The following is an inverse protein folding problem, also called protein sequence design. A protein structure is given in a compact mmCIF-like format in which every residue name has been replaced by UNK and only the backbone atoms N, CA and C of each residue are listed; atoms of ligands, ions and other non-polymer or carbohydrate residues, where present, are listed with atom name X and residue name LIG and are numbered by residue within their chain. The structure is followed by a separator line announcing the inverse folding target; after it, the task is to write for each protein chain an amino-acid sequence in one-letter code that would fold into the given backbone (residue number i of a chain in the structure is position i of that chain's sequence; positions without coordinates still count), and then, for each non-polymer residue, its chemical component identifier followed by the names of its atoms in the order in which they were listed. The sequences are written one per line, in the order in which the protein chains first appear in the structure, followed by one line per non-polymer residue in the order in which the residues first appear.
data_IF_536999108636
#
_entry.id   IF_536999108636
#
_cell.length_a   1.000
_cell.length_b   1.000
_cell.length_c   1.000
_cell.angle_alpha   90.00
_cell.angle_beta   90.00
_cell.angle_gamma   90.00
#
_symmetry.space_group_name_H-M   'P 1'
#
loop_
_entity.id
_entity.type
_entity.pdbx_description
1 polymer ?
#
# COMPACT_ATOMS: atom_id res chain seq x y z
N UNK A 1 3.57 19.01 1.58
CA UNK A 1 3.19 18.77 2.57
C UNK A 1 3.55 18.50 3.92
N UNK A 2 2.78 18.99 4.92
CA UNK A 2 3.85 18.78 6.64
C UNK A 2 4.11 17.49 6.91
N UNK A 3 5.85 16.80 7.13
CA UNK A 3 5.81 15.86 7.75
C UNK A 3 5.20 14.76 8.77
N UNK A 4 4.25 15.85 9.88
CA UNK A 4 3.54 15.43 10.71
C UNK A 4 2.36 15.03 10.25
N UNK A 5 1.82 15.85 8.69
CA UNK A 5 0.06 15.63 8.57
C UNK A 5 0.70 14.20 7.86
N UNK A 6 1.75 13.95 6.87
CA UNK A 6 1.93 12.88 6.36
C UNK A 6 2.00 11.65 7.09
N UNK A 7 2.77 11.98 8.08
CA UNK A 7 2.99 10.77 9.14
C UNK A 7 1.32 10.03 10.05
N UNK A 8 0.69 11.15 10.11
CA UNK A 8 -0.23 11.00 10.62
C UNK A 8 -1.71 10.14 9.71
N UNK A 9 -1.60 10.56 8.34
CA UNK A 9 -2.38 10.13 7.45
C UNK A 9 -1.76 8.72 7.16
N UNK A 10 -0.67 8.58 7.09
CA UNK A 10 0.04 6.92 7.17
C UNK A 10 -0.61 5.91 8.31
N UNK A 11 -0.17 6.55 9.14
CA UNK A 11 -0.56 6.22 10.26
C UNK A 11 -2.40 5.25 10.48
N UNK A 12 -2.95 6.20 10.27
CA UNK A 12 -4.50 6.07 10.02
C UNK A 12 -5.12 4.75 8.91
N UNK A 13 -4.55 5.37 7.74
CA UNK A 13 -4.68 4.51 6.75
C UNK A 13 -4.08 3.05 6.86
N UNK A 14 -3.16 2.62 7.30
CA UNK A 14 -2.60 1.31 7.96
C UNK A 14 -3.52 0.65 8.86
N UNK A 15 -3.97 1.99 9.89
CA UNK A 15 -4.76 1.25 10.72
C UNK A 15 -6.12 0.57 10.34
N UNK A 16 -6.70 1.26 9.84
CA UNK A 16 -8.06 1.53 8.57
C UNK A 16 -8.01 -0.83 7.68
N UNK A 17 -7.05 -0.25 6.91
CA UNK A 17 -6.43 -1.15 6.54
C UNK A 17 -6.33 -2.69 6.98
N UNK A 18 -5.48 -2.94 8.03
CA UNK A 18 -4.98 -3.75 8.99
C UNK A 18 -6.58 -4.34 9.44
N UNK A 19 -7.60 -3.63 9.83
CA UNK A 19 -8.86 -3.84 10.48
C UNK A 19 -9.15 -4.48 9.64
N UNK A 20 -9.91 -3.60 7.83
CA UNK A 20 -10.27 -4.17 6.82
C UNK A 20 -9.82 -5.63 6.61
N UNK A 21 -8.59 -6.17 6.77
CA UNK A 21 -8.00 -7.12 6.62
C UNK A 21 -8.46 -8.30 7.54
N UNK A 22 -9.14 -8.01 8.99
CA UNK A 22 -9.18 -8.78 9.75
C UNK A 22 -8.35 -10.30 10.31
N UNK A 23 -7.08 -9.69 10.40
CA UNK A 23 -6.14 -10.74 10.61
C UNK A 23 -6.07 -12.15 9.62
N UNK A 24 -6.20 -11.89 8.43
CA UNK A 24 -6.38 -12.70 7.48
C UNK A 24 -7.91 -13.18 6.66
N UNK A 25 -9.27 -13.07 7.51
CA UNK A 25 -10.37 -13.82 7.66
C UNK A 25 -11.13 -12.23 6.86
N UNK A 26 -10.80 -11.32 7.06
CA UNK A 26 -11.41 -9.75 6.03
C UNK A 26 -11.04 -10.15 4.81
N UNK A 27 -11.28 -8.39 4.06
CA UNK A 27 -11.00 -7.78 2.65
C UNK A 27 -9.93 -7.48 2.60
N UNK A 28 -8.69 -7.89 1.67
CA UNK A 28 -7.82 -7.27 1.09
C UNK A 28 -7.69 -6.08 0.43
N UNK A 29 -9.36 -5.62 -0.20
CA UNK A 29 -9.77 -4.33 -1.05
C UNK A 29 -9.08 -3.42 -0.93
N UNK A 30 -8.97 -2.79 0.66
CA UNK A 30 -8.29 -1.51 1.15
C UNK A 30 -6.99 -1.66 1.20
N UNK A 31 -6.20 -2.26 1.29
CA UNK A 31 -4.74 -3.15 1.68
C UNK A 31 -4.19 -3.13 -0.71
N UNK A 32 -4.74 -3.66 -1.37
CA UNK A 32 -5.24 -3.81 -2.39
C UNK A 32 -4.76 -2.23 -3.35
N UNK A 33 -5.68 -1.02 -3.12
CA UNK A 33 -5.99 0.20 -3.40
C UNK A 33 -5.16 0.86 -2.49
N UNK A 34 -5.40 1.04 -1.75
CA UNK A 34 -4.21 2.05 -0.59
C UNK A 34 -2.68 1.92 -0.64
N UNK A 35 -2.96 0.25 -0.60
CA UNK A 35 -1.09 -0.26 -0.83
C UNK A 35 -0.49 -1.24 -1.74
N UNK A 36 -0.63 -1.32 -3.25
CA UNK A 36 -0.49 -1.84 -3.99
C UNK A 36 0.60 -2.27 -4.41
N UNK A 37 1.43 -1.84 -3.71
CA UNK A 37 3.23 -2.04 -3.93
C UNK A 37 3.46 -2.85 -2.97
N UNK A 38 3.16 -2.91 -1.83
CA UNK A 38 2.55 -3.78 -0.59
C UNK A 38 2.17 -5.00 -1.44
N UNK A 39 1.06 -5.03 -1.32
CA UNK A 39 0.44 -6.62 -1.88
C UNK A 39 0.89 -6.73 -3.03
N UNK A 40 0.99 -6.18 -4.28
CA UNK A 40 1.84 -7.00 -5.02
C UNK A 40 3.02 -7.86 -4.64
N UNK A 41 4.29 -7.13 -3.78
CA UNK A 41 5.23 -7.85 -3.68
C UNK A 41 4.45 -9.05 -2.90
N UNK A 42 3.51 -8.86 -1.50
CA UNK A 42 2.60 -10.01 -0.90
C UNK A 42 2.45 -10.90 -1.15
N UNK A 43 1.77 -11.12 -2.85
CA UNK A 43 1.03 -11.85 -3.79
C UNK A 43 2.13 -12.50 -4.50
N UNK A 44 3.06 -11.12 -5.15
CA UNK A 44 4.06 -12.16 -5.93
C UNK A 44 5.43 -12.93 -5.24
N UNK A 45 5.22 -12.93 -4.12
CA UNK A 45 6.46 -13.56 -3.18
C UNK A 45 5.72 -15.28 -2.64
N UNK A 46 4.83 -15.03 -2.79
CA UNK A 46 3.74 -15.84 -2.17
C UNK A 46 4.00 -16.19 -0.84
N UNK A 47 4.49 -15.13 -0.23
CA UNK A 47 5.46 -15.29 1.29
C UNK A 47 3.84 -14.64 2.21
N UNK A 48 2.88 -13.72 1.54
CA UNK A 48 1.90 -12.96 2.02
C UNK A 48 2.27 -11.81 2.84
N UNK A 49 1.59 -10.99 3.96
CA UNK A 49 1.97 -9.95 4.48
C UNK A 49 3.25 -10.41 5.29
N UNK A 50 4.18 -10.14 4.70
CA UNK A 50 5.60 -10.48 5.84
C UNK A 50 6.28 -9.05 6.35
N UNK A 51 7.53 -9.35 6.82
CA UNK A 51 8.36 -8.31 7.21
C UNK A 51 8.70 -7.21 5.84
N UNK A 52 8.68 -7.67 4.97
CA UNK A 52 9.13 -6.81 3.90
C UNK A 52 8.01 -6.02 3.21
N UNK A 53 7.15 -6.82 2.87
CA UNK A 53 5.39 -5.59 2.32
C UNK A 53 5.21 -5.28 4.03
N UNK A 54 5.45 -5.29 5.03
CA UNK A 54 4.71 -4.46 5.83
C UNK A 54 6.16 -3.34 5.69
N UNK A 55 7.05 -3.26 5.84
CA UNK A 55 8.05 -2.55 5.54
C UNK A 55 7.62 -1.44 4.45
N UNK A 56 7.61 -1.94 3.01
CA UNK A 56 7.37 -0.88 1.79
C UNK A 56 5.72 -0.57 1.99
N UNK A 57 4.73 -1.25 3.31
CA UNK A 57 3.58 0.10 3.20
C UNK A 57 3.77 0.94 3.89
N UNK A 58 4.58 0.64 5.33
CA UNK A 58 4.96 1.88 6.41
C UNK A 58 5.53 3.36 5.41
N UNK A 59 6.54 2.97 4.53
CA UNK A 59 7.15 3.55 3.45
C UNK A 59 7.06 4.38 2.36
N UNK A 60 5.85 3.88 1.64
CA UNK A 60 5.00 3.95 0.42
C UNK A 60 4.83 5.74 0.63
N UNK A 61 3.62 5.75 1.43
CA UNK A 61 3.22 7.07 1.71
C UNK A 61 4.57 8.42 1.64
N UNK A 62 4.60 8.37 2.98
CA UNK A 62 6.32 9.20 3.19
C UNK A 62 7.27 8.92 1.85
N UNK A 63 7.73 7.75 1.11
CA UNK A 63 7.71 8.50 -0.28
C UNK A 63 7.30 8.97 -1.37
N UNK A 64 5.97 9.08 -1.66
CA UNK A 64 5.54 9.56 -2.16
C UNK A 64 5.01 10.95 -1.83
N UNK A 65 5.16 11.42 -0.87
CA UNK A 65 5.46 12.71 -0.16
C UNK A 65 6.51 13.31 -0.89
N UNK A 66 7.51 12.61 -0.43
CA UNK A 66 9.17 13.31 -0.53
C UNK A 66 9.17 13.36 -2.34
N UNK A 67 8.99 12.48 -2.80
CA UNK A 67 8.82 12.65 -4.47
C UNK A 67 8.20 13.99 -5.04
N UNK A 68 6.62 14.27 -4.21
CA UNK A 68 5.98 15.04 -4.71
C UNK A 68 6.34 16.81 -4.22
N UNK A 69 7.20 16.51 -2.65
CA UNK A 69 7.34 17.72 -2.30
C UNK A 69 8.95 18.39 -2.81
N UNK A 70 9.62 17.37 -3.67
CA UNK A 70 10.67 17.78 -4.26
C UNK A 70 10.44 17.59 -6.07
N UNK A 71 9.83 17.08 -6.45
CA UNK A 71 9.19 16.88 -7.88
C UNK A 71 7.88 16.86 -8.27
N UNK A 72 6.54 18.21 -8.29
CA UNK A 72 5.19 18.39 -7.97
C UNK A 72 4.93 18.02 -9.58
N UNK A 73 5.96 18.10 -10.32
CA UNK A 73 5.09 17.88 -12.22
C UNK A 73 5.37 16.36 -11.72
N UNK A 74 5.63 15.48 -10.92
CA UNK A 74 5.58 14.04 -10.86
C UNK A 74 4.34 13.46 -10.90
N UNK A 75 3.13 13.89 -10.13
CA UNK A 75 2.17 13.64 -9.64
C UNK A 75 1.58 13.11 -10.25
N UNK A 76 1.50 13.12 -11.81
CA UNK A 76 0.51 12.34 -12.80
C UNK A 76 1.26 11.04 -12.90
N UNK A 77 2.71 11.10 -13.10
CA UNK A 77 3.54 9.91 -13.07
C UNK A 77 2.92 8.54 -11.88
N UNK A 78 3.66 9.14 -10.31
CA UNK A 78 3.26 8.72 -9.52
C UNK A 78 1.42 7.93 -9.02
N UNK A 79 0.68 8.89 -9.38
CA UNK A 79 -0.84 8.69 -9.60
C UNK A 79 -1.08 7.57 -10.12
N UNK A 80 -0.60 7.42 -12.19
CA UNK A 80 -0.50 6.75 -12.92
C UNK A 80 -0.20 5.75 -12.47
N UNK A 81 1.34 5.55 -12.00
CA UNK A 81 2.27 4.11 -11.77
C UNK A 81 0.99 3.25 -10.46
N UNK A 82 0.94 4.10 -9.68
CA UNK A 82 -0.11 3.60 -8.36
C UNK A 82 -1.80 3.29 -8.81
N UNK A 83 -2.54 3.66 -9.41
CA UNK A 83 -3.43 3.46 -10.21
C UNK A 83 -3.36 2.01 -11.07
N UNK A 84 -2.06 2.08 -11.75
CA UNK A 84 -1.93 0.95 -12.13
C UNK A 84 -1.45 -0.32 -11.59
N UNK A 85 -0.71 0.04 -10.73
CA UNK A 85 -0.39 -0.85 -9.77
C UNK A 85 -1.78 -1.63 -8.58
N UNK A 86 -2.70 -0.69 -8.46
CA UNK A 86 -3.60 -1.33 -7.42
C UNK A 86 -5.10 -1.95 -8.87
N UNK A 87 -4.73 -1.31 -9.87
CA UNK A 87 -5.45 -2.31 -11.08
C UNK A 87 -5.02 -3.98 -11.31
N UNK A 88 -3.38 -3.55 -11.14
CA UNK A 88 -2.93 -5.21 -11.36
C UNK A 88 -3.35 -5.97 -9.94
N UNK A 89 -3.07 -5.41 -8.68
CA UNK A 89 -3.30 -6.02 -7.75
C UNK A 89 -5.00 -6.48 -7.29
N UNK A 90 -5.66 -5.68 -7.35
CA UNK A 90 -7.38 -6.29 -8.01
C UNK A 90 -7.07 -7.19 -8.54
N UNK A 91 -6.72 -7.23 -10.04
CA UNK A 91 -7.00 -8.68 -10.37
C UNK A 91 -6.24 -9.84 -10.50
N UNK A 92 -5.14 -9.93 -9.82
CA UNK A 92 -4.49 -11.32 -9.09
C UNK A 92 -5.23 -11.33 -7.55
N UNK A 93 -5.03 -12.66 -7.40
CA UNK A 93 -5.54 -13.35 -6.29
C UNK A 93 -4.91 -13.35 -4.99
N UNK A 94 -5.79 -12.56 -3.75
CA UNK A 94 -5.01 -13.22 -2.81
C UNK A 94 -5.58 -14.28 -2.09
N UNK A 95 -5.15 -14.86 -2.65
CA UNK A 95 -5.19 -17.01 -1.51
C UNK A 95 -5.09 -16.16 -0.55
N UNK A 96 -6.17 -16.61 0.68
CA UNK A 96 -6.38 -16.69 2.10
C UNK A 96 -4.83 -16.60 2.84
N UNK A 97 -3.72 -15.61 3.16
CA UNK A 97 -2.98 -15.84 3.57
C UNK A 97 -2.58 -16.81 4.70
N UNK A 98 -2.95 -18.14 4.43
CA UNK A 98 -3.21 -18.90 5.97
C UNK A 98 -1.80 -18.98 6.47
N UNK A 99 -1.21 -18.13 7.46
CA UNK A 99 -0.54 -18.75 8.67
C UNK A 99 -0.94 -19.12 9.42
#
# INVERSE_FOLDING_TARGET
MKIVTTILITFILLVIVVFAMGGGHGTYLPAKVIYPFTMLIAILTKNGIGILPIIIAIIQIPIYALILNKKPKWKFYLIGIHIISAIICLNLTTETFSG
#
